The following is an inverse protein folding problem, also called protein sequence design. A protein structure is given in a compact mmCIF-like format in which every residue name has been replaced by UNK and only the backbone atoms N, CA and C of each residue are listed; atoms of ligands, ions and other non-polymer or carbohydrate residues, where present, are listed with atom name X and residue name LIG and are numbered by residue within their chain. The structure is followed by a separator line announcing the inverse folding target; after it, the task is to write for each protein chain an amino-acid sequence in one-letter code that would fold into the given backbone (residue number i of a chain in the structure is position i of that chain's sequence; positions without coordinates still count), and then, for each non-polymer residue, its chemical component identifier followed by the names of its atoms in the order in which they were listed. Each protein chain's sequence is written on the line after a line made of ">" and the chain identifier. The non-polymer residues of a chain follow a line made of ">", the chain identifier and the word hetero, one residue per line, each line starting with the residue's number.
data_IF_429864086352
#
_entry.id   IF_429864086352
#
_cell.length_a   1.000
_cell.length_b   1.000
_cell.length_c   1.000
_cell.angle_alpha   90.00
_cell.angle_beta   90.00
_cell.angle_gamma   90.00
#
_symmetry.space_group_name_H-M   'P 1'
#
loop_
_entity.id
_entity.type
_entity.pdbx_description
1 polymer ?
#
# COMPACT_ATOMS: atom_id res chain seq x y z
N UNK A 1 -23.38 31.31 -13.60
CA UNK A 1 -23.51 29.68 -13.27
C UNK A 1 -24.45 29.44 -12.80
N UNK A 2 -25.24 28.13 -13.39
CA UNK A 2 -26.68 27.55 -13.31
C UNK A 2 -26.61 26.92 -11.33
N UNK A 3 -27.70 26.57 -10.81
CA UNK A 3 -27.66 26.61 -9.58
C UNK A 3 -27.18 24.47 -9.46
N UNK A 4 -27.04 24.32 -10.11
CA UNK A 4 -27.33 22.67 -10.88
C UNK A 4 -25.64 22.79 -10.29
N UNK A 5 -24.96 23.73 -11.26
CA UNK A 5 -22.92 24.06 -11.22
C UNK A 5 -22.19 24.15 -9.85
N UNK A 6 -23.01 24.95 -9.21
CA UNK A 6 -23.02 25.51 -7.59
C UNK A 6 -22.87 24.65 -6.98
N UNK A 7 -24.00 23.59 -6.94
CA UNK A 7 -24.18 22.19 -5.89
C UNK A 7 -22.86 21.16 -6.37
N UNK A 8 -22.75 20.86 -7.37
CA UNK A 8 -21.71 19.83 -8.21
C UNK A 8 -20.52 20.75 -7.92
N UNK A 9 -19.96 21.92 -7.87
CA UNK A 9 -18.58 22.77 -7.58
C UNK A 9 -18.39 22.27 -5.97
N UNK A 10 -19.45 22.72 -5.19
CA UNK A 10 -19.78 22.39 -3.52
C UNK A 10 -19.13 20.62 -3.75
N UNK A 11 -19.72 19.76 -3.73
CA UNK A 11 -19.66 18.88 -3.55
C UNK A 11 -17.92 18.19 -4.26
N UNK A 12 -17.69 19.01 -5.55
CA UNK A 12 -16.03 18.62 -5.63
C UNK A 12 -15.38 19.11 -4.82
N UNK A 13 -15.52 20.62 -3.91
CA UNK A 13 -14.81 20.86 -3.05
C UNK A 13 -14.26 19.84 -2.07
N UNK A 14 -15.60 19.57 -0.93
CA UNK A 14 -15.82 18.64 -0.50
C UNK A 14 -15.12 17.24 -0.58
N UNK A 15 -15.18 16.35 -1.58
CA UNK A 15 -14.43 15.60 -1.94
C UNK A 15 -13.29 15.66 -1.80
N UNK A 16 -12.57 17.04 -2.48
CA UNK A 16 -10.90 17.18 -2.54
C UNK A 16 -10.34 17.34 -1.39
N UNK A 17 -11.11 18.07 -0.51
CA UNK A 17 -10.37 18.03 1.19
C UNK A 17 -10.60 16.70 2.12
N UNK A 18 -11.53 15.85 1.87
CA UNK A 18 -11.64 14.39 2.18
C UNK A 18 -10.43 13.49 1.10
N UNK A 19 -10.08 13.77 -0.05
CA UNK A 19 -9.08 13.33 -0.73
C UNK A 19 -7.73 13.67 -0.16
N UNK A 20 -7.72 14.66 -0.36
CA UNK A 20 -6.30 14.94 0.62
C UNK A 20 -6.16 14.31 2.26
N UNK A 21 -6.90 14.83 2.69
CA UNK A 21 -6.85 13.59 4.15
C UNK A 21 -6.34 12.42 4.02
N UNK A 22 -7.27 11.59 3.04
CA UNK A 22 -6.65 10.01 3.08
C UNK A 22 -5.22 9.69 2.38
N UNK A 23 -4.49 10.88 1.94
CA UNK A 23 -3.26 10.80 1.04
C UNK A 23 -2.54 11.18 2.62
N UNK A 24 -2.78 11.77 3.40
CA UNK A 24 -2.22 12.39 4.31
C UNK A 24 -2.18 11.10 5.13
N UNK A 25 -3.39 10.73 5.76
CA UNK A 25 -3.54 9.24 6.78
C UNK A 25 -2.92 8.25 6.29
N UNK A 26 -2.81 7.94 4.61
CA UNK A 26 -2.03 7.16 4.29
C UNK A 26 -0.34 6.87 4.23
N UNK A 27 0.15 7.75 4.37
CA UNK A 27 1.37 8.29 4.32
C UNK A 27 1.82 8.10 5.71
N UNK A 28 1.57 8.79 7.08
CA UNK A 28 1.52 8.67 8.49
C UNK A 28 1.47 7.14 8.41
N UNK A 29 0.35 6.54 7.92
CA UNK A 29 0.89 4.61 8.32
C UNK A 29 1.52 4.09 7.87
N UNK A 30 1.68 4.61 6.73
CA UNK A 30 2.92 3.58 5.79
C UNK A 30 4.37 3.79 6.55
N UNK A 31 4.74 5.19 7.32
CA UNK A 31 5.70 5.29 8.05
C UNK A 31 5.75 4.42 9.45
N UNK A 32 4.70 4.22 10.35
CA UNK A 32 4.52 2.95 11.19
C UNK A 32 4.86 2.11 10.73
N UNK A 33 4.41 1.97 9.82
CA UNK A 33 4.33 0.17 9.55
C UNK A 33 5.63 -0.43 8.85
N UNK A 34 6.47 0.67 8.44
CA UNK A 34 8.04 0.27 8.09
C UNK A 34 8.53 0.16 9.42
N UNK A 35 8.48 1.10 10.25
CA UNK A 35 8.83 0.82 11.46
C UNK A 35 8.59 -0.05 12.34
N UNK A 36 7.48 -0.34 12.69
CA UNK A 36 6.75 -1.54 13.14
C UNK A 36 7.49 -3.05 13.01
N UNK A 37 7.20 -3.13 11.53
CA UNK A 37 7.65 -4.39 10.50
C UNK A 37 9.21 -4.81 10.36
N UNK A 38 9.80 -3.29 10.35
CA UNK A 38 11.32 -3.68 10.14
C UNK A 38 12.29 -4.17 11.34
N UNK A 39 11.61 -3.30 12.61
CA UNK A 39 12.10 -3.60 14.12
C UNK A 39 11.53 -4.55 14.76
N UNK A 40 10.23 -5.54 14.42
CA UNK A 40 10.04 -6.58 14.78
C UNK A 40 10.52 -7.76 14.18
N UNK A 41 10.45 -7.80 12.95
CA UNK A 41 10.73 -8.49 11.91
C UNK A 41 12.14 -8.89 12.50
N UNK A 42 13.04 -8.01 12.85
CA UNK A 42 14.43 -8.14 12.51
C UNK A 42 14.43 -8.62 13.99
N UNK A 43 13.83 -8.27 15.65
CA UNK A 43 13.91 -9.20 16.61
C UNK A 43 13.69 -10.40 16.95
N UNK A 44 12.29 -10.68 15.91
CA UNK A 44 12.06 -12.41 15.50
C UNK A 44 13.11 -13.16 15.06
N UNK A 45 13.41 -12.63 13.66
CA UNK A 45 14.73 -12.88 13.25
C UNK A 45 15.73 -13.62 13.51
N UNK A 46 16.74 -12.41 14.52
CA UNK A 46 17.92 -13.20 15.62
C UNK A 46 17.34 -13.93 16.87
N UNK A 47 16.72 -13.72 17.15
CA UNK A 47 15.91 -14.68 18.07
C UNK A 47 15.66 -16.24 17.96
N UNK A 48 14.98 -16.16 16.43
CA UNK A 48 15.12 -17.33 15.59
C UNK A 48 16.22 -18.08 15.68
N UNK A 49 17.11 -17.40 15.18
CA UNK A 49 18.32 -17.72 14.69
C UNK A 49 19.74 -17.93 15.65
N UNK A 50 19.25 -17.60 16.84
CA UNK A 50 20.36 -17.48 17.90
C UNK A 50 19.50 -19.03 18.57
N UNK A 51 18.63 -19.35 18.80
CA UNK A 51 17.83 -20.63 19.48
C UNK A 51 18.05 -21.69 18.08
N UNK A 52 18.09 -21.91 16.94
CA UNK A 52 18.14 -23.00 15.93
C UNK A 52 19.63 -23.19 15.14
N UNK A 53 20.48 -23.13 15.75
CA UNK A 53 21.80 -22.74 15.47
C UNK A 53 22.43 -24.36 15.33
N UNK A 54 22.12 -25.04 15.94
CA UNK A 54 22.47 -26.56 15.82
C UNK A 54 22.12 -27.32 15.09
N UNK A 55 20.91 -27.76 14.25
CA UNK A 55 20.13 -28.64 13.66
C UNK A 55 20.06 -28.57 12.60
N UNK A 56 20.30 -29.23 11.10
CA UNK A 56 20.14 -29.30 10.31
C UNK A 56 19.25 -29.65 8.89
N UNK A 57 18.26 -29.67 9.67
CA UNK A 57 17.72 -30.83 8.85
C UNK A 57 16.28 -29.65 8.13
N UNK A 58 16.04 -28.52 9.18
CA UNK A 58 14.51 -27.10 8.61
C UNK A 58 15.49 -26.29 8.40
N UNK A 59 16.43 -25.83 7.97
CA UNK A 59 17.15 -24.63 7.95
C UNK A 59 16.15 -23.94 6.52
N UNK A 60 15.91 -24.53 5.47
CA UNK A 60 15.66 -24.87 4.10
C UNK A 60 14.29 -24.00 4.42
N UNK A 61 13.51 -24.43 5.42
CA UNK A 61 11.56 -24.19 5.63
C UNK A 61 11.88 -22.70 6.39
N UNK A 62 12.46 -22.44 7.47
CA UNK A 62 13.03 -21.29 7.87
C UNK A 62 13.27 -20.55 7.34
N UNK A 63 14.21 -20.46 5.83
CA UNK A 63 15.14 -19.25 5.16
C UNK A 63 13.84 -18.98 4.27
N UNK A 64 13.00 -20.01 3.91
CA UNK A 64 11.77 -19.55 2.98
C UNK A 64 10.93 -18.91 3.60
N UNK A 65 10.45 -19.31 4.90
CA UNK A 65 9.32 -18.70 5.65
C UNK A 65 9.88 -16.98 5.94
N UNK A 66 11.37 -16.67 5.80
CA UNK A 66 11.84 -15.72 5.98
C UNK A 66 12.16 -14.31 4.86
N UNK A 67 12.12 -16.01 3.68
CA UNK A 67 11.71 -14.72 2.01
C UNK A 67 10.81 -14.81 1.56
N UNK A 68 9.25 -15.13 2.40
CA UNK A 68 8.00 -14.71 1.88
C UNK A 68 8.07 -13.63 3.10
N UNK A 69 8.37 -13.61 4.11
CA UNK A 69 8.21 -12.39 5.22
C UNK A 69 8.45 -11.00 4.19
N UNK A 70 10.15 -10.94 4.23
CA UNK A 70 10.67 -10.30 3.13
C UNK A 70 9.51 -9.89 2.04
N UNK A 71 9.49 -10.59 1.00
CA UNK A 71 8.49 -10.19 0.14
C UNK A 71 6.98 -9.54 0.77
N UNK A 72 6.65 -10.06 1.18
CA UNK A 72 5.29 -9.38 1.88
C UNK A 72 5.72 -8.03 2.28
N UNK A 73 6.76 -7.64 3.36
CA UNK A 73 7.40 -6.32 3.38
C UNK A 73 7.22 -5.31 1.74
N UNK A 74 8.30 -6.08 1.21
CA UNK A 74 8.52 -4.76 0.06
C UNK A 74 7.17 -5.10 -0.85
N UNK A 75 6.21 -5.78 -1.21
CA UNK A 75 4.97 -5.79 -2.04
C UNK A 75 4.09 -4.44 -1.20
N UNK A 76 3.78 -4.77 -0.09
CA UNK A 76 2.94 -3.83 1.00
C UNK A 76 3.53 -2.51 0.52
N UNK A 77 4.89 -2.83 0.71
CA UNK A 77 5.75 -1.18 0.56
C UNK A 77 5.23 -0.56 -0.85
N UNK A 78 5.65 -1.64 -1.93
CA UNK A 78 5.54 -1.03 -3.38
C UNK A 78 3.61 -0.62 -3.47
N UNK A 79 3.14 -1.85 -2.90
CA UNK A 79 1.11 -1.39 -2.89
C UNK A 79 1.01 -0.04 -2.54
N UNK A 80 1.45 0.66 -1.03
CA UNK A 80 1.61 1.67 -0.60
C UNK A 80 1.99 3.30 -1.57
N UNK A 81 2.98 2.85 -2.27
CA UNK A 81 3.22 3.69 -3.06
C UNK A 81 2.69 4.04 -4.82
N UNK A 82 2.07 2.49 -5.00
CA UNK A 82 0.63 3.05 -6.10
C UNK A 82 -0.25 3.25 -5.29
N UNK A 83 -0.84 3.14 -3.95
CA UNK A 83 -2.26 3.65 -3.25
C UNK A 83 -1.91 5.11 -3.30
N UNK A 84 -0.57 5.41 -3.15
CA UNK A 84 -0.79 7.30 -2.87
C UNK A 84 -0.38 7.82 -4.26
N UNK A 85 0.02 7.51 -5.27
CA UNK A 85 0.19 7.70 -6.44
C UNK A 85 -1.41 8.15 -7.10
N UNK A 86 -2.35 6.98 -6.98
CA UNK A 86 -3.65 6.57 -7.47
C UNK A 86 -4.48 8.21 -6.94
N UNK A 87 -4.56 7.93 -5.42
CA UNK A 87 -4.86 9.32 -4.62
C UNK A 87 -4.35 10.69 -5.10
N UNK A 88 -3.07 10.27 -5.56
CA UNK A 88 -2.73 11.90 -6.14
C UNK A 88 -2.89 12.18 -7.48
N UNK A 89 -3.07 11.56 -8.30
CA UNK A 89 -3.59 11.29 -9.95
C UNK A 89 -5.62 12.18 -9.49
N UNK A 90 -6.20 11.48 -8.45
CA UNK A 90 -7.88 11.48 -8.06
C UNK A 90 -7.36 13.01 -7.85
N UNK A 91 -6.78 13.26 -6.82
CA UNK A 91 -7.14 15.05 -6.06
C UNK A 91 -6.68 16.07 -7.48
N UNK A 92 -5.83 15.25 -8.47
CA UNK A 92 -5.51 16.18 -9.58
C UNK A 92 -6.70 16.57 -10.64
N UNK A 93 -6.86 15.14 -10.76
CA UNK A 93 -8.72 14.75 -11.85
C UNK A 93 -9.27 15.76 -11.51
N UNK A 94 -9.93 15.40 -9.85
CA UNK A 94 -10.74 16.99 -9.50
C UNK A 94 -10.23 17.95 -9.51
N UNK A 95 -9.47 18.46 -9.28
CA UNK A 95 -9.08 19.68 -9.27
C UNK A 95 -9.25 20.01 -10.54
N UNK A 96 -9.00 19.57 -11.72
CA UNK A 96 -8.94 20.06 -13.49
C UNK A 96 -10.82 20.26 -13.15
N UNK A 97 -11.30 19.46 -12.44
CA UNK A 97 -12.66 19.71 -13.52
C UNK A 97 -14.00 20.82 -12.36
N UNK A 98 -12.95 21.07 -11.21
CA UNK A 98 -13.56 22.14 -10.28
C UNK A 98 -12.80 23.37 -11.63
N UNK A 99 -11.95 23.47 -12.13
CA UNK A 99 -11.35 24.78 -12.88
C UNK A 99 -11.40 24.55 -14.41
N UNK A 100 -12.21 24.15 -14.41
CA UNK A 100 -13.16 23.89 -15.52
C UNK A 100 -14.74 24.47 -15.08
N UNK A 101 -15.42 23.90 -14.30
CA UNK A 101 -16.16 24.38 -13.37
C UNK A 101 -16.11 26.08 -13.22
N UNK A 102 -15.14 26.60 -12.93
CA UNK A 102 -14.80 27.83 -12.79
C UNK A 102 -13.86 28.87 -13.83
N UNK A 103 -14.00 28.10 -15.41
CA UNK A 103 -13.66 28.42 -16.50
C UNK A 103 -12.53 29.02 -15.69
N UNK A 104 -11.33 28.71 -15.27
CA UNK A 104 -9.85 28.34 -15.16
C UNK A 104 -9.12 27.67 -16.27
N UNK A 105 -7.82 28.39 -16.27
CA UNK A 105 -7.09 27.45 -17.15
C UNK A 105 -6.87 26.11 -16.84
N UNK A 106 -6.59 24.83 -17.48
CA UNK A 106 -6.91 23.84 -17.04
C UNK A 106 -5.19 22.96 -17.38
N UNK A 107 -4.56 22.60 -15.93
CA UNK A 107 -3.20 22.36 -16.25
C UNK A 107 -2.64 21.16 -17.41
N UNK A 108 -3.52 20.14 -17.31
CA UNK A 108 -3.59 18.95 -18.18
C UNK A 108 -4.51 17.99 -18.33
N UNK A 109 -4.83 17.15 -19.63
CA UNK A 109 -5.56 16.70 -20.10
C UNK A 109 -5.97 15.50 -18.93
N UNK A 110 -7.51 15.72 -18.76
CA UNK A 110 -8.25 14.62 -17.90
C UNK A 110 -8.05 13.10 -18.00
N UNK A 111 -8.18 13.02 -19.44
CA UNK A 111 -8.26 11.34 -20.19
C UNK A 111 -6.85 10.64 -19.64
N UNK A 112 -5.85 11.52 -19.30
CA UNK A 112 -4.66 10.75 -19.19
C UNK A 112 -4.04 10.84 -17.47
N UNK A 113 -5.29 11.74 -16.81
CA UNK A 113 -4.66 11.28 -15.34
C UNK A 113 -5.95 10.22 -14.60
N UNK A 114 -7.14 10.24 -15.61
CA UNK A 114 -7.72 8.99 -14.92
C UNK A 114 -7.33 7.47 -15.44
N UNK A 115 -6.60 7.23 -16.78
CA UNK A 115 -6.07 6.53 -17.43
C UNK A 115 -4.87 5.80 -16.07
N UNK A 116 -4.15 6.82 -15.42
CA UNK A 116 -2.92 6.88 -14.61
C UNK A 116 -3.63 6.28 -13.33
N UNK A 117 -4.76 7.26 -12.91
CA UNK A 117 -5.39 6.52 -11.53
C UNK A 117 -6.15 5.10 -11.54
N UNK A 118 -6.90 4.79 -12.72
CA UNK A 118 -7.28 3.33 -12.66
C UNK A 118 -6.07 2.18 -12.21
N UNK A 119 -4.91 2.68 -13.71
CA UNK A 119 -3.42 1.87 -13.30
C UNK A 119 -3.55 1.78 -12.21
N UNK A 120 -2.78 2.59 -10.98
CA UNK A 120 -2.64 2.95 -10.03
C UNK A 120 -3.62 2.21 -8.91
N UNK A 121 -4.68 2.31 -9.01
CA UNK A 121 -5.69 1.54 -8.29
C UNK A 121 -5.85 0.01 -8.45
N UNK A 122 -5.76 -0.59 -9.74
CA UNK A 122 -5.23 -1.80 -9.74
C UNK A 122 -4.26 -2.12 -9.66
N UNK A 123 -3.07 -1.85 -9.82
CA UNK A 123 -2.02 -2.38 -9.39
C UNK A 123 -2.15 -2.33 -7.73
N UNK A 124 -2.12 -1.53 -6.76
CA UNK A 124 -2.26 -1.25 -4.91
C UNK A 124 -3.33 -2.43 -4.69
N UNK A 125 -4.72 -2.76 -5.28
CA UNK A 125 -5.80 -4.17 -4.96
C UNK A 125 -4.15 -5.21 -5.63
N UNK A 126 -4.21 -5.60 -6.19
CA UNK A 126 -3.11 -7.03 -6.93
C UNK A 126 -2.04 -6.61 -6.04
N UNK A 127 -0.86 -5.66 -5.47
CA UNK A 127 -0.01 -5.78 -4.42
C UNK A 127 -0.70 -6.21 -3.44
N UNK A 128 -1.57 -5.35 -2.69
CA UNK A 128 -2.21 -5.94 -1.78
C UNK A 128 -2.69 -7.54 -1.07
N UNK A 129 -3.33 -8.27 -2.45
CA UNK A 129 -3.46 -9.49 -2.45
C UNK A 129 -2.60 -10.45 -2.40
N UNK A 130 -1.31 -9.92 -3.07
CA UNK A 130 0.05 -10.86 -3.10
C UNK A 130 0.87 -10.46 -1.78
N UNK A 131 0.78 -9.66 -1.41
CA UNK A 131 1.61 -8.77 0.06
C UNK A 131 0.77 -10.21 0.72
N UNK A 132 -0.30 -9.81 1.32
CA UNK A 132 -1.16 -11.19 2.36
C UNK A 132 -1.02 -12.29 1.99
N UNK A 133 -0.99 -13.12 0.24
CA UNK A 133 -1.14 -14.50 0.20
C UNK A 133 0.46 -14.52 0.55
N UNK A 134 1.76 -13.63 0.52
CA UNK A 134 2.77 -13.69 1.11
C UNK A 134 3.40 -13.82 2.30
N UNK A 135 2.68 -13.34 2.85
CA UNK A 135 2.26 -12.89 4.68
C UNK A 135 2.27 -14.40 5.05
N UNK A 136 0.86 -14.76 4.64
CA UNK A 136 0.04 -16.19 5.00
C UNK A 136 0.97 -17.65 4.64
N UNK A 137 1.69 -17.60 4.02
CA UNK A 137 2.55 -18.78 3.25
C UNK A 137 3.94 -18.55 4.21
N UNK A 138 4.18 -17.48 4.55
CA UNK A 138 5.40 -17.15 5.74
C UNK A 138 4.99 -17.72 6.87
N UNK A 139 4.08 -17.66 7.18
CA UNK A 139 3.25 -17.99 8.87
C UNK A 139 3.10 -19.41 8.45
N UNK A 140 2.78 -20.10 7.46
CA UNK A 140 2.10 -21.53 7.92
C UNK A 140 3.86 -22.23 7.72
N UNK A 141 4.55 -21.73 6.59
CA UNK A 141 6.20 -21.86 6.80
C UNK A 141 6.80 -22.36 8.12
N UNK A 142 6.51 -20.87 8.52
CA UNK A 142 7.31 -20.80 10.49
C UNK A 142 6.68 -21.94 11.58
N UNK A 143 5.27 -21.96 11.17
CA UNK A 143 4.26 -23.10 12.03
C UNK A 143 5.12 -24.66 12.11
N UNK A 144 4.81 -25.04 10.44
CA UNK A 144 5.70 -26.24 10.04
C UNK A 144 7.01 -26.57 10.44
N UNK A 145 7.88 -25.62 10.38
CA UNK A 145 9.07 -25.31 10.79
C UNK A 145 9.03 -25.97 12.55
N UNK A 146 8.17 -25.05 13.34
CA UNK A 146 8.35 -25.54 14.57
C UNK A 146 7.22 -26.62 15.04
N UNK A 147 6.62 -27.03 14.31
CA UNK A 147 5.29 -28.61 14.51
C UNK A 147 6.53 -29.66 14.22
N UNK A 148 7.41 -29.68 13.44
CA UNK A 148 8.67 -30.86 12.97
C UNK A 148 10.17 -30.84 14.08
N UNK A 149 9.95 -29.57 14.74
CA UNK A 149 11.00 -29.33 15.60
C UNK A 149 10.60 -30.16 16.78
N UNK A 150 9.03 -30.29 17.18
CA UNK A 150 8.57 -30.72 18.48
C UNK A 150 8.44 -32.40 18.50
#
# INVERSE_FOLDING_TARGET
>A
MKKKDKIHLSNLKGYLLKAEERVKYSLERFDILIISLSSGGLVLALNLFKNFQDNSINKDLLSLSWLFFSMALIINLLSQVTGYLANKYDIKGTRNEIYELEKKPISRNSKWLERYQNTSDFLTKWLNILSFLSLATGIILLILFINLKV
#
